data_IF_649350483301
#
_entry.id   IF_649350483301
#
_cell.length_a   1.000
_cell.length_b   1.000
_cell.length_c   1.000
_cell.angle_alpha   90.00
_cell.angle_beta   90.00
_cell.angle_gamma   90.00
#
_symmetry.space_group_name_H-M   'P 1'
#
loop_
_entity.id
_entity.type
_entity.pdbx_description
1 polymer ?
#
# COMPACT_ATOMS: atom_id res chain seq x y z
N UNK A 1 -58.46 4.69 35.16
CA UNK A 1 -56.63 4.97 34.64
C UNK A 1 -55.40 4.40 35.23
N UNK A 2 -55.39 3.02 35.23
CA UNK A 2 -54.40 2.32 35.63
C UNK A 2 -53.10 2.03 34.38
N UNK A 3 -51.91 2.33 35.17
CA UNK A 3 -50.27 2.62 34.60
C UNK A 3 -50.12 1.29 34.87
N UNK A 4 -49.54 -0.20 33.68
CA UNK A 4 -49.18 -0.75 33.21
C UNK A 4 -47.61 -0.53 33.85
N UNK A 5 -47.12 -1.60 35.14
CA UNK A 5 -46.11 -1.60 35.34
C UNK A 5 -45.37 -2.70 34.70
N UNK A 6 -44.39 -2.47 34.08
CA UNK A 6 -43.65 -3.71 33.59
C UNK A 6 -42.34 -3.94 34.58
N UNK A 7 -42.25 -5.19 34.82
CA UNK A 7 -41.36 -5.70 35.37
C UNK A 7 -40.07 -5.91 34.85
N UNK A 8 -38.77 -5.20 35.30
CA UNK A 8 -37.65 -5.64 34.89
C UNK A 8 -36.95 -6.95 35.91
N UNK A 9 -36.60 -8.07 34.64
CA UNK A 9 -35.88 -9.07 34.69
C UNK A 9 -34.23 -8.44 35.24
N UNK A 10 -34.49 -8.67 36.58
CA UNK A 10 -32.51 -8.35 36.39
C UNK A 10 -31.45 -9.50 36.44
N UNK A 11 -30.80 -9.49 35.99
CA UNK A 11 -29.29 -10.40 34.90
C UNK A 11 -28.84 -10.52 36.07
N UNK A 12 -28.45 -10.72 37.37
CA UNK A 12 -27.23 -10.43 38.04
C UNK A 12 -26.00 -11.38 37.44
N UNK A 13 -25.44 -11.65 36.65
CA UNK A 13 -24.57 -11.96 36.84
C UNK A 13 -23.26 -11.87 37.74
N UNK A 14 -22.45 -12.75 38.06
CA UNK A 14 -21.15 -13.00 39.37
C UNK A 14 -20.42 -13.27 38.29
N UNK A 15 -19.68 -11.76 38.41
CA UNK A 15 -18.09 -12.21 37.71
C UNK A 15 -17.33 -12.73 38.62
N UNK A 16 -16.42 -13.53 38.50
CA UNK A 16 -15.36 -14.10 39.24
C UNK A 16 -14.08 -12.85 39.21
N UNK A 17 -13.86 -12.54 40.43
CA UNK A 17 -12.62 -11.45 40.45
C UNK A 17 -10.97 -11.49 40.09
N UNK A 18 -10.96 -12.62 38.91
CA UNK A 18 -9.22 -12.72 37.92
C UNK A 18 -9.34 -12.68 36.56
N UNK A 19 -10.27 -12.26 36.25
CA UNK A 19 -10.17 -11.92 34.40
C UNK A 19 -9.28 -10.90 33.83
N UNK A 20 -8.04 -11.07 33.33
CA UNK A 20 -7.71 -10.81 32.48
C UNK A 20 -8.09 -9.70 31.65
N UNK A 21 -8.87 -8.41 31.45
CA UNK A 21 -9.33 -7.72 30.67
C UNK A 21 -8.85 -7.90 29.48
N UNK A 22 -9.34 -8.27 28.49
CA UNK A 22 -8.91 -8.66 27.34
C UNK A 22 -9.87 -7.72 26.77
N UNK A 23 -9.24 -5.97 27.20
CA UNK A 23 -10.02 -5.11 26.36
C UNK A 23 -10.13 -5.55 24.72
N UNK A 24 -11.20 -5.95 24.04
CA UNK A 24 -11.72 -5.65 22.43
C UNK A 24 -11.62 -4.24 22.61
N UNK A 25 -10.34 -3.76 21.90
CA UNK A 25 -9.99 -2.38 21.60
C UNK A 25 -11.34 -2.40 19.92
N UNK A 26 -12.54 -1.70 20.21
CA UNK A 26 -12.74 -1.04 18.79
C UNK A 26 -11.78 -0.49 18.40
N UNK A 27 -11.07 -0.69 17.48
CA UNK A 27 -10.30 0.18 16.38
C UNK A 27 -10.75 -0.85 15.34
N UNK A 28 -11.17 -0.38 14.21
CA UNK A 28 -11.11 -1.08 12.77
C UNK A 28 -11.93 -0.35 11.94
N UNK A 29 -11.85 0.79 12.13
CA UNK A 29 -12.17 2.49 11.36
C UNK A 29 -10.66 2.57 10.53
N UNK A 30 -9.67 2.62 10.69
CA UNK A 30 -8.65 2.63 10.31
C UNK A 30 -7.74 1.99 9.42
N UNK A 31 -8.33 0.38 9.93
CA UNK A 31 -7.46 -0.73 9.19
C UNK A 31 -8.31 -0.89 7.59
N UNK A 32 -9.16 -0.84 7.72
CA UNK A 32 -10.46 -0.44 6.26
C UNK A 32 -9.87 -0.39 5.06
N UNK A 33 -9.08 1.14 5.65
CA UNK A 33 -8.81 2.12 4.34
C UNK A 33 -7.16 1.62 4.02
N UNK A 34 -6.56 1.15 4.87
CA UNK A 34 -5.36 1.14 4.87
C UNK A 34 -5.32 -0.50 3.76
N UNK A 35 -6.25 -1.90 4.27
CA UNK A 35 -6.02 -2.87 3.57
C UNK A 35 -6.80 -2.42 1.90
N UNK A 36 -7.73 -1.66 1.62
CA UNK A 36 -8.32 -1.13 0.46
C UNK A 36 -7.18 -0.42 -0.79
N UNK A 37 -6.21 0.18 0.47
CA UNK A 37 -5.19 0.79 -0.52
C UNK A 37 -4.32 -0.60 -1.36
N UNK A 38 -3.95 -1.57 -0.21
CA UNK A 38 -3.06 -2.31 -0.61
C UNK A 38 -3.65 -3.16 -1.95
N UNK A 39 -4.73 -3.86 -2.18
CA UNK A 39 -5.31 -4.11 -3.36
C UNK A 39 -5.83 -3.72 -4.38
N UNK A 40 -5.86 -2.00 -4.61
CA UNK A 40 -5.59 -1.36 -5.82
C UNK A 40 -4.19 -1.47 -6.11
N UNK A 41 -3.32 -1.45 -5.48
CA UNK A 41 -2.05 -2.01 -6.40
C UNK A 41 -1.74 -3.11 -7.21
N UNK A 42 -2.47 -4.27 -6.19
CA UNK A 42 -2.31 -5.89 -6.60
C UNK A 42 -3.37 -5.62 -8.46
N UNK A 43 -4.48 -5.15 -8.12
CA UNK A 43 -5.07 -4.62 -9.35
C UNK A 43 -4.48 -3.79 -10.16
N UNK A 44 -3.72 -2.77 -10.31
CA UNK A 44 -3.04 -2.53 -11.30
C UNK A 44 -1.75 -2.78 -11.86
N UNK A 45 -1.53 -4.39 -11.24
CA UNK A 45 -0.46 -4.72 -11.46
C UNK A 45 0.80 -3.75 -11.16
N UNK A 46 1.04 -2.79 -10.13
CA UNK A 46 2.17 -1.93 -10.03
C UNK A 46 2.29 -2.22 -8.42
N UNK A 47 3.81 -2.63 -8.33
CA UNK A 47 4.15 -2.45 -6.29
C UNK A 47 3.65 -1.10 -5.91
N UNK A 48 3.25 -1.10 -5.00
CA UNK A 48 3.22 0.47 -4.25
C UNK A 48 4.08 1.28 -4.09
N UNK A 49 4.18 2.19 -3.68
CA UNK A 49 5.24 3.24 -3.73
C UNK A 49 6.24 3.61 -2.64
N UNK A 50 5.93 2.80 -1.86
CA UNK A 50 6.97 2.49 -0.84
C UNK A 50 7.72 1.45 -0.47
N UNK A 51 7.66 0.19 -1.80
CA UNK A 51 8.37 -0.65 -2.27
C UNK A 51 8.69 -0.30 -3.53
N UNK A 52 8.54 0.26 -3.84
CA UNK A 52 9.21 1.17 -5.06
C UNK A 52 10.55 2.18 -4.76
N UNK A 53 10.00 2.74 -3.86
CA UNK A 53 11.10 3.83 -2.91
C UNK A 53 12.31 2.68 -2.20
N UNK A 54 12.01 1.87 -1.49
CA UNK A 54 12.98 1.20 -1.02
C UNK A 54 14.15 0.59 -1.46
N UNK A 55 13.61 -0.33 -3.01
CA UNK A 55 14.42 -0.99 -3.85
C UNK A 55 15.03 0.27 -4.86
N UNK A 56 14.72 1.77 -4.70
CA UNK A 56 15.83 2.31 -5.39
C UNK A 56 16.73 2.69 -4.02
N UNK A 57 16.56 2.71 -2.96
CA UNK A 57 17.49 3.21 -2.12
C UNK A 57 18.23 2.11 -2.09
N UNK A 58 18.06 0.83 -2.21
CA UNK A 58 18.95 -0.61 -2.04
C UNK A 58 19.89 -0.37 -3.21
N UNK A 59 19.21 -0.36 -5.01
CA UNK A 59 20.22 0.45 -6.36
C UNK A 59 21.11 1.50 -5.85
N UNK A 60 20.21 2.45 -5.33
CA UNK A 60 21.32 3.57 -5.18
C UNK A 60 22.64 3.10 -4.28
N UNK A 61 22.41 2.56 -3.17
CA UNK A 61 23.60 2.19 -2.49
C UNK A 61 24.47 1.08 -3.13
N UNK A 62 24.12 0.45 -4.00
CA UNK A 62 24.84 -0.76 -4.82
C UNK A 62 25.77 -0.05 -5.90
N UNK A 63 25.17 1.61 -6.25
CA UNK A 63 25.77 1.91 -7.61
C UNK A 63 26.81 2.81 -6.52
N UNK A 64 26.49 3.11 -5.15
CA UNK A 64 27.52 3.74 -4.30
C UNK A 64 28.61 2.87 -3.98
N UNK A 65 28.56 1.91 -3.96
CA UNK A 65 29.46 1.02 -3.21
C UNK A 65 30.63 0.35 -4.76
N UNK A 66 29.56 -0.01 -5.46
CA UNK A 66 30.35 -0.61 -7.07
C UNK A 66 31.09 0.53 -8.03
N UNK A 67 30.19 1.48 -8.23
CA UNK A 67 30.52 2.23 -9.62
C UNK A 67 31.20 3.75 -8.68
N UNK A 68 32.95 3.59 -9.37
CA UNK A 68 33.94 4.64 -8.79
C UNK A 68 33.56 6.37 -9.24
N UNK A 69 32.38 6.30 -9.98
CA UNK A 69 32.23 7.48 -10.58
C UNK A 69 30.54 8.11 -9.61
N UNK A 70 30.22 7.34 -8.82
CA UNK A 70 29.04 7.76 -7.88
C UNK A 70 30.03 8.73 -7.05
N UNK A 71 29.36 9.91 -6.76
CA UNK A 71 29.90 10.99 -6.07
C UNK A 71 30.51 10.85 -4.65
N UNK A 72 29.66 9.71 -4.31
CA UNK A 72 29.89 9.29 -2.57
C UNK A 72 30.55 7.71 -2.30
N UNK A 73 30.97 7.68 -3.76
CA UNK A 73 31.56 6.30 -4.21
C UNK A 73 33.35 6.42 -2.81
N UNK A 74 33.19 5.10 -2.02
CA UNK A 74 34.18 5.40 -0.75
C UNK A 74 33.64 5.64 0.83
N UNK A 75 32.30 6.64 0.24
CA UNK A 75 31.96 7.56 1.52
C UNK A 75 31.43 6.16 2.74
N UNK A 76 32.56 6.85 3.94
CA UNK A 76 31.85 5.63 4.96
C UNK A 76 30.35 6.13 5.81
N UNK A 77 29.75 5.37 6.35
CA UNK A 77 28.69 5.43 6.93
C UNK A 77 28.87 6.24 8.30
N UNK A 78 28.36 7.66 8.11
CA UNK A 78 28.11 8.56 9.66
C UNK A 78 27.57 7.64 10.32
N UNK A 79 27.08 7.85 11.36
CA UNK A 79 26.39 7.98 12.41
C UNK A 79 25.09 9.18 12.68
N UNK A 80 24.07 8.46 11.94
CA UNK A 80 22.88 9.43 11.65
C UNK A 80 22.52 10.26 13.32
N UNK A 81 22.22 11.80 12.89
CA UNK A 81 22.12 12.72 13.24
C UNK A 81 20.52 11.99 13.77
N UNK A 82 20.28 12.92 12.91
CA UNK A 82 18.28 12.75 13.63
C UNK A 82 17.76 11.52 13.14
N UNK A 83 16.86 10.89 14.02
CA UNK A 83 16.40 9.45 13.65
C UNK A 83 15.43 9.10 12.67
N UNK A 84 15.33 10.23 12.39
CA UNK A 84 14.16 10.76 10.76
C UNK A 84 14.61 10.82 9.47
N UNK A 85 16.38 10.80 9.45
CA UNK A 85 16.79 11.05 7.94
C UNK A 85 17.57 9.67 7.71
N UNK A 86 16.57 8.82 6.89
CA UNK A 86 16.99 7.55 6.51
C UNK A 86 17.62 7.94 4.92
N UNK A 87 19.15 7.80 5.14
CA UNK A 87 19.81 7.51 4.10
C UNK A 87 20.30 6.48 3.04
N UNK A 88 20.17 6.23 2.05
CA UNK A 88 20.57 4.84 1.40
C UNK A 88 22.20 4.15 1.94
N UNK A 89 23.10 5.92 2.22
CA UNK A 89 24.11 5.13 3.24
C UNK A 89 23.76 3.97 4.47
N UNK A 90 23.00 4.34 4.86
CA UNK A 90 22.25 3.54 6.29
C UNK A 90 21.89 2.06 5.71
N UNK A 91 21.14 1.86 4.58
CA UNK A 91 20.41 0.56 3.73
C UNK A 91 21.37 -0.20 3.43
N UNK A 92 21.07 -1.62 3.25
CA UNK A 92 21.70 -2.57 2.61
C UNK A 92 21.03 -2.31 1.32
N UNK A 93 22.20 -3.08 0.58
CA UNK A 93 22.16 -3.21 -1.09
C UNK A 93 21.06 -4.22 -1.59
N UNK A 94 21.42 -4.61 -2.60
CA UNK A 94 20.28 -5.28 -3.41
C UNK A 94 21.13 -7.09 -3.26
N UNK A 95 22.58 -6.73 -2.65
CA UNK A 95 23.42 -7.85 -2.95
C UNK A 95 23.43 -8.23 -4.80
N UNK A 96 22.63 -9.68 -4.85
CA UNK A 96 23.36 -10.07 -5.77
C UNK A 96 21.39 -10.33 -6.80
N UNK A 97 20.77 -9.66 -5.86
CA UNK A 97 19.24 -9.68 -6.74
C UNK A 97 18.71 -8.74 -7.98
N UNK A 98 18.27 -8.64 -8.87
CA UNK A 98 17.26 -7.79 -9.02
C UNK A 98 16.67 -6.69 -8.79
N UNK A 99 16.53 -5.51 -8.92
CA UNK A 99 15.88 -4.65 -8.97
C UNK A 99 14.25 -5.17 -8.98
N UNK A 100 13.35 -5.53 -9.82
CA UNK A 100 12.20 -6.68 -9.91
C UNK A 100 12.33 -7.48 -8.91
N UNK A 101 13.14 -8.67 -9.13
CA UNK A 101 13.09 -9.36 -8.03
C UNK A 101 12.69 -9.05 -6.39
N UNK A 102 13.74 -8.48 -5.96
CA UNK A 102 13.79 -7.68 -4.28
C UNK A 102 12.34 -7.11 -4.50
N UNK A 103 11.44 -6.35 -5.35
CA UNK A 103 10.44 -5.31 -5.21
C UNK A 103 9.46 -6.58 -5.39
N UNK A 104 9.42 -7.84 -6.32
CA UNK A 104 8.41 -8.40 -6.20
C UNK A 104 8.33 -9.27 -4.69
N UNK A 105 9.27 -9.82 -4.43
CA UNK A 105 9.66 -10.45 -3.10
C UNK A 105 9.48 -9.45 -1.36
N UNK A 106 9.55 -8.41 -1.41
CA UNK A 106 8.91 -7.66 -0.52
C UNK A 106 7.84 -7.09 -0.75
N UNK A 107 6.81 -7.23 -1.78
CA UNK A 107 5.68 -6.86 -2.37
C UNK A 107 4.69 -8.33 -1.77
N UNK A 108 5.07 -9.46 -1.94
CA UNK A 108 4.47 -10.68 -1.60
C UNK A 108 4.49 -10.59 -0.24
N UNK A 109 5.58 -10.52 0.50
CA UNK A 109 6.12 -10.61 2.19
C UNK A 109 5.21 -9.53 3.13
N UNK A 110 4.68 -8.37 1.91
CA UNK A 110 4.04 -7.14 2.60
C UNK A 110 2.42 -7.58 2.76
N UNK A 111 1.96 -8.85 1.85
CA UNK A 111 0.80 -8.68 1.26
C UNK A 111 0.36 -10.23 1.83
N UNK A 112 1.12 -11.08 2.32
CA UNK A 112 0.87 -12.74 3.59
C UNK A 112 -0.57 -12.67 4.11
N UNK A 113 -0.52 -11.60 4.64
CA UNK A 113 -2.20 -11.17 5.63
C UNK A 113 -3.44 -10.86 5.17
N UNK A 114 -2.91 -10.38 3.24
CA UNK A 114 -4.34 -10.38 2.41
C UNK A 114 -4.75 -11.79 1.84
N UNK A 115 -6.34 -12.06 2.88
CA UNK A 115 -7.39 -13.43 2.04
C UNK A 115 -7.40 -12.64 0.78
N UNK A 116 -7.52 -13.18 -0.51
CA UNK A 116 -8.67 -13.10 -1.66
C UNK A 116 -8.07 -13.44 -2.63
N UNK A 117 -9.23 -15.26 -3.18
CA UNK A 117 -9.21 -16.15 -4.04
C UNK A 117 -9.86 -14.57 -5.53
N UNK A 118 -9.96 -13.63 -5.02
CA UNK A 118 -10.90 -12.21 -6.40
C UNK A 118 -9.63 -11.42 -6.55
N UNK A 119 -8.31 -11.38 -5.84
CA UNK A 119 -7.36 -10.28 -6.33
C UNK A 119 -5.98 -10.63 -6.65
N UNK A 120 -5.48 -10.69 -7.51
CA UNK A 120 -4.41 -11.17 -8.30
C UNK A 120 -3.17 -11.16 -7.47
N UNK A 121 -2.07 -12.25 -7.26
CA UNK A 121 -0.93 -12.47 -6.85
C UNK A 121 -0.30 -11.12 -7.46
N UNK A 122 0.94 -10.95 -6.32
CA UNK A 122 1.70 -9.33 -6.99
C UNK A 122 2.57 -9.86 -8.15
N UNK A 123 2.27 -9.17 -9.11
CA UNK A 123 3.04 -8.86 -10.05
C UNK A 123 3.38 -7.29 -11.07
N UNK A 124 4.31 -7.60 -11.63
CA UNK A 124 4.27 -6.28 -11.91
C UNK A 124 4.50 -6.25 -13.64
N UNK A 125 3.84 -5.47 -14.39
CA UNK A 125 3.26 -5.11 -15.80
C UNK A 125 2.56 -4.11 -16.34
N UNK A 126 2.87 -3.54 -16.54
CA UNK A 126 2.26 -2.35 -17.53
C UNK A 126 1.03 -3.26 -18.08
N UNK A 127 -0.22 -2.96 -18.31
CA UNK A 127 -0.93 -3.35 -18.88
C UNK A 127 -0.34 -2.61 -20.59
N UNK A 128 -0.51 -3.46 -21.18
CA UNK A 128 -0.29 -3.24 -22.77
C UNK A 128 -0.80 -2.19 -22.96
N UNK A 129 -0.28 -1.18 -23.45
CA UNK A 129 -1.00 0.04 -24.21
C UNK A 129 -2.54 -0.55 -24.96
N UNK A 130 -3.63 0.88 -25.27
CA UNK A 130 -4.54 0.03 -25.98
C UNK A 130 -4.23 -0.01 -27.47
N UNK A 131 -4.39 -1.63 -28.16
CA UNK A 131 -4.34 -0.97 -29.56
C UNK A 131 -5.44 -0.71 -29.99
N UNK A 132 -6.63 0.17 -29.25
CA UNK A 132 -7.51 1.29 -29.86
C UNK A 132 -6.79 2.24 -30.88
N UNK A 133 -7.61 2.50 -32.12
CA UNK A 133 -7.45 3.74 -32.86
C UNK A 133 -7.95 4.73 -32.34
N UNK A 134 -7.06 5.83 -32.48
CA UNK A 134 -7.49 7.09 -31.83
C UNK A 134 -8.53 7.73 -31.96
N UNK A 135 -9.97 7.51 -32.82
CA UNK A 135 -10.81 7.81 -32.62
C UNK A 135 -11.88 6.93 -31.41
N UNK A 136 -11.27 5.62 -30.78
CA UNK A 136 -12.36 4.98 -29.70
C UNK A 136 -11.35 5.48 -28.49
N UNK A 137 -10.07 5.89 -28.88
CA UNK A 137 -9.11 6.08 -27.19
C UNK A 137 -9.75 7.38 -26.98
N UNK A 138 -9.60 8.41 -27.76
CA UNK A 138 -9.91 9.90 -27.68
C UNK A 138 -11.70 9.82 -27.33
N UNK A 139 -12.81 9.36 -27.98
CA UNK A 139 -14.13 9.05 -27.05
C UNK A 139 -13.93 8.95 -25.82
N UNK A 140 -13.32 7.39 -25.19
CA UNK A 140 -12.96 6.44 -23.62
C UNK A 140 -12.49 7.28 -23.05
N UNK A 141 -11.92 8.03 -23.19
CA UNK A 141 -11.15 9.34 -22.39
C UNK A 141 -12.06 10.31 -22.04
N UNK A 142 -12.70 10.57 -23.18
CA UNK A 142 -13.72 11.80 -23.11
C UNK A 142 -15.01 11.36 -21.58
N UNK A 143 -15.34 10.34 -22.09
CA UNK A 143 -16.61 9.07 -21.46
C UNK A 143 -15.88 9.48 -19.93
N UNK A 144 -14.49 8.90 -19.76
CA UNK A 144 -13.83 8.70 -18.61
C UNK A 144 -13.23 10.21 -17.40
N UNK A 145 -13.21 10.92 -18.40
CA UNK A 145 -13.07 12.41 -18.10
C UNK A 145 -14.25 13.18 -17.84
N UNK A 146 -15.44 12.78 -18.50
CA UNK A 146 -16.55 13.52 -18.29
C UNK A 146 -16.58 14.91 -18.69
N UNK A 147 -15.22 15.31 -19.34
CA UNK A 147 -15.92 16.16 -20.61
C UNK A 147 -16.22 15.72 -21.88
N UNK A 148 -17.15 15.01 -22.03
CA UNK A 148 -17.87 14.91 -23.52
C UNK A 148 -18.53 16.22 -23.64
N UNK A 149 -18.86 16.59 -24.78
CA UNK A 149 -19.29 18.01 -25.39
C UNK A 149 -20.92 17.89 -25.04
N UNK A 150 -21.23 18.09 -24.03
CA UNK A 150 -22.55 18.61 -23.16
C UNK A 150 -23.02 19.43 -24.79
N UNK A 151 -24.21 19.14 -24.73
CA UNK A 151 -24.94 20.54 -26.30
C UNK A 151 -24.88 21.55 -25.71
N UNK A 152 -24.70 21.93 -24.41
CA UNK A 152 -24.52 23.09 -24.11
C UNK A 152 -23.08 24.11 -24.70
N UNK A 153 -22.14 23.30 -24.83
CA UNK A 153 -20.52 23.39 -25.36
C UNK A 153 -21.14 23.82 -26.91
N UNK A 154 -21.86 23.96 -27.31
CA UNK A 154 -22.04 23.77 -28.95
C UNK A 154 -22.27 25.66 -29.00
N UNK A 155 -21.39 26.43 -28.83
CA UNK A 155 -21.74 27.58 -28.94
C UNK A 155 -21.03 28.50 -29.71
#
# INVERSE_FOLDING_TARGET
>A
METKNQLKLYVKIKIPVNTRVFALRHNNVSNTASLQFKSLYRLASIAPPSIKRDTLTKCERDKQLSDNRHPLYGYQKIRRRLKSRNSFVTTNGLGNRKPLEDRLELWKDANQLLPSDCIPEPSESLPPGSSFCRKDWVALNRARAKVGRTGDDLA
#
